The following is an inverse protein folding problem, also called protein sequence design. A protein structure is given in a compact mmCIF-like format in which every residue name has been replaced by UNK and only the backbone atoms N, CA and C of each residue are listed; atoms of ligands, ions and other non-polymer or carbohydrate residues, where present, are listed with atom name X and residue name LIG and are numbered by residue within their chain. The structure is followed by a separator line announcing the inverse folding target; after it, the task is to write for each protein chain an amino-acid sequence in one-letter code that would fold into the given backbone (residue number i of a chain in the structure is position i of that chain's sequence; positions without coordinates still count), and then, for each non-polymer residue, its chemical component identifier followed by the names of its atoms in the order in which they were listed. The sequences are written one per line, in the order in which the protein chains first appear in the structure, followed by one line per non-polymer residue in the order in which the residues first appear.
data_IF_699834082602
#
_entry.id   IF_699834082602
#
_cell.length_a   1.000
_cell.length_b   1.000
_cell.length_c   1.000
_cell.angle_alpha   90.00
_cell.angle_beta   90.00
_cell.angle_gamma   90.00
#
_symmetry.space_group_name_H-M   'P 1'
#
loop_
_entity.id
_entity.type
_entity.pdbx_description
1 polymer ?
#
# COMPACT_ATOMS: atom_id res chain seq x y z
N UNK A 1 1.54 -10.07 -10.34
CA UNK A 1 0.23 -9.93 -11.31
C UNK A 1 0.48 -8.37 -10.97
N UNK A 2 0.43 -7.49 -12.02
CA UNK A 2 0.12 -5.82 -11.73
C UNK A 2 -1.71 -6.17 -11.05
N UNK A 3 -2.02 -6.36 -9.55
CA UNK A 3 -3.26 -6.20 -9.09
C UNK A 3 -3.67 -4.50 -8.69
N UNK A 4 -4.45 -4.33 -9.11
CA UNK A 4 -5.27 -2.57 -9.23
C UNK A 4 -4.91 -2.26 -7.89
N UNK A 5 -4.60 -1.51 -7.19
CA UNK A 5 -4.81 -0.79 -5.91
C UNK A 5 -5.50 0.49 -6.11
N UNK A 6 -6.84 0.02 -5.07
CA UNK A 6 -7.80 0.64 -4.82
C UNK A 6 -7.85 1.19 -3.06
N UNK A 7 -6.39 1.07 -2.44
CA UNK A 7 -6.24 1.74 -1.26
C UNK A 7 -5.77 3.33 -1.23
N UNK A 8 -6.78 4.23 -1.81
CA UNK A 8 -6.31 5.29 -1.83
C UNK A 8 -7.86 6.25 -2.18
N UNK A 9 -7.86 7.75 -1.63
CA UNK A 9 -9.05 8.27 -1.71
C UNK A 9 -10.28 8.38 -2.82
N UNK A 10 -11.25 8.45 -3.20
CA UNK A 10 -11.85 8.47 -4.23
C UNK A 10 -11.82 7.23 -5.22
N UNK A 11 -11.00 5.76 -4.97
CA UNK A 11 -11.23 4.65 -5.86
C UNK A 11 -12.68 3.45 -4.72
N UNK A 12 -12.80 3.75 -3.86
CA UNK A 12 -13.99 2.64 -3.39
C UNK A 12 -15.04 2.34 -4.09
N UNK A 13 -15.76 1.23 -4.13
CA UNK A 13 -16.38 1.10 -5.20
C UNK A 13 -16.36 0.28 -6.72
N UNK A 14 -15.75 0.45 -7.30
CA UNK A 14 -15.17 0.41 -8.15
C UNK A 14 -14.80 -1.34 -8.45
N UNK A 15 -15.31 -1.56 -9.83
CA UNK A 15 -15.17 -2.95 -10.61
C UNK A 15 -13.22 -3.15 -10.67
N UNK A 16 -12.73 -4.09 -9.49
CA UNK A 16 -11.92 -4.67 -9.55
C UNK A 16 -11.57 -5.47 -10.56
N UNK A 17 -12.62 -6.81 -10.96
CA UNK A 17 -12.29 -8.13 -11.74
C UNK A 17 -12.28 -6.55 -13.33
N UNK A 18 -13.63 -5.95 -13.53
CA UNK A 18 -12.96 -5.41 -14.84
C UNK A 18 -11.79 -5.11 -15.17
N UNK A 19 -11.34 -3.29 -13.89
CA UNK A 19 -10.18 -3.21 -14.54
C UNK A 19 -9.25 -3.80 -14.19
N UNK A 20 -8.76 -5.16 -13.33
CA UNK A 20 -7.61 -6.45 -13.56
C UNK A 20 -7.29 -6.52 -14.79
N UNK A 21 -8.84 -6.89 -15.84
CA UNK A 21 -8.58 -7.73 -16.55
C UNK A 21 -8.22 -6.80 -17.89
N UNK A 22 -8.69 -5.31 -17.84
CA UNK A 22 -7.58 -4.72 -18.85
C UNK A 22 -6.44 -4.13 -18.46
N UNK A 23 -5.96 -3.82 -17.27
CA UNK A 23 -5.05 -3.86 -17.22
C UNK A 23 -4.07 -5.23 -17.87
N UNK A 24 -4.56 -6.20 -17.11
CA UNK A 24 -3.90 -7.47 -17.52
C UNK A 24 -3.47 -7.55 -19.61
N UNK A 25 -4.51 -7.18 -19.70
CA UNK A 25 -4.93 -7.13 -21.84
C UNK A 25 -3.84 -6.21 -22.18
N UNK A 26 -3.09 -5.46 -20.96
CA UNK A 26 -2.40 -4.19 -21.29
C UNK A 26 -1.27 -4.46 -20.98
N UNK A 27 -0.69 -5.45 -20.49
CA UNK A 27 0.67 -5.39 -19.37
C UNK A 27 1.53 -6.59 -20.77
N UNK A 28 2.64 -5.84 -20.88
CA UNK A 28 3.79 -6.68 -21.53
C UNK A 28 4.38 -7.93 -20.98
N UNK A 29 4.69 -8.90 -21.67
CA UNK A 29 4.91 -10.81 -21.32
C UNK A 29 6.22 -10.26 -20.28
N UNK A 30 7.01 -9.39 -20.74
CA UNK A 30 8.45 -9.12 -19.52
C UNK A 30 8.01 -8.36 -18.69
N UNK A 31 7.20 -7.31 -18.63
CA UNK A 31 6.61 -6.77 -17.17
C UNK A 31 6.17 -7.83 -16.30
N UNK A 32 5.18 -8.67 -16.88
CA UNK A 32 4.09 -9.33 -16.58
C UNK A 32 4.93 -10.59 -15.60
N UNK A 33 6.41 -11.54 -16.23
CA UNK A 33 7.42 -12.08 -15.84
C UNK A 33 8.35 -11.67 -14.49
N UNK A 34 8.77 -10.15 -14.65
CA UNK A 34 9.46 -9.42 -13.71
C UNK A 34 8.39 -9.88 -12.93
N UNK A 35 6.97 -8.70 -12.79
CA UNK A 35 6.01 -9.14 -11.45
C UNK A 35 5.75 -10.72 -10.95
N UNK A 36 5.62 -11.39 -11.79
CA UNK A 36 6.09 -12.80 -11.18
C UNK A 36 7.03 -13.04 -10.22
N UNK A 37 7.72 -12.65 -10.63
CA UNK A 37 9.29 -13.38 -10.25
C UNK A 37 9.65 -12.28 -8.98
N UNK A 38 9.08 -11.06 -8.70
CA UNK A 38 9.17 -10.25 -7.02
C UNK A 38 7.81 -10.94 -6.05
N UNK A 39 6.80 -11.43 -6.97
CA UNK A 39 5.58 -11.79 -6.40
C UNK A 39 6.38 -13.19 -5.26
N UNK A 40 6.84 -13.89 -6.62
CA UNK A 40 7.44 -15.92 -5.78
C UNK A 40 8.71 -15.04 -4.68
N UNK A 41 9.08 -14.13 -5.39
CA UNK A 41 10.52 -13.47 -3.58
C UNK A 41 9.72 -12.90 -2.82
N UNK A 42 8.21 -12.51 -2.48
CA UNK A 42 7.61 -12.23 -1.80
C UNK A 42 7.15 -13.72 -0.88
N UNK A 43 6.19 -14.23 -1.47
CA UNK A 43 6.14 -16.01 -1.57
C UNK A 43 6.88 -17.01 -0.51
N UNK A 44 7.98 -16.86 -1.25
CA UNK A 44 9.10 -17.42 -0.54
C UNK A 44 9.54 -17.16 0.91
N UNK A 45 9.63 -15.63 0.98
CA UNK A 45 9.68 -14.67 2.32
C UNK A 45 8.67 -15.25 3.27
N UNK A 46 7.25 -15.16 2.91
CA UNK A 46 6.01 -15.43 3.53
C UNK A 46 5.96 -17.18 4.32
N UNK A 47 6.68 -18.01 3.48
CA UNK A 47 7.11 -19.02 3.78
C UNK A 47 7.81 -19.64 4.68
N UNK A 48 8.89 -18.79 4.62
CA UNK A 48 10.22 -18.81 5.57
C UNK A 48 9.84 -18.52 6.48
N UNK A 49 8.84 -17.01 6.74
CA UNK A 49 8.64 -16.57 8.29
C UNK A 49 6.82 -17.58 8.41
N UNK A 50 6.32 -18.32 7.80
CA UNK A 50 5.33 -19.28 8.43
C UNK A 50 6.18 -20.55 9.39
N UNK A 51 6.35 -20.86 8.34
CA UNK A 51 7.96 -22.24 8.89
C UNK A 51 8.37 -21.83 10.32
N UNK A 52 9.10 -20.56 10.53
CA UNK A 52 9.64 -20.63 11.92
C UNK A 52 8.52 -20.15 12.89
N UNK A 53 7.60 -19.52 12.37
CA UNK A 53 6.44 -19.59 13.45
C UNK A 53 5.66 -21.01 13.86
N UNK A 54 5.75 -21.91 12.75
CA UNK A 54 4.99 -23.46 13.32
C UNK A 54 6.35 -23.74 13.79
N UNK A 55 7.76 -23.54 14.16
CA UNK A 55 8.71 -24.19 15.00
C UNK A 55 9.00 -23.45 16.45
N UNK A 56 7.74 -22.23 16.75
CA UNK A 56 8.08 -21.92 17.78
C UNK A 56 6.88 -22.57 18.75
N UNK A 57 8.17 -22.63 20.23
CA UNK A 57 6.79 -23.75 21.07
C UNK A 57 6.18 -22.61 21.57
N UNK A 58 5.57 -23.05 22.77
CA UNK A 58 4.44 -22.81 23.55
C UNK A 58 5.09 -21.89 24.56
N UNK A 59 6.53 -21.82 25.40
CA UNK A 59 7.17 -21.15 26.56
C UNK A 59 8.17 -20.16 25.80
N UNK A 60 8.51 -20.34 24.54
CA UNK A 60 8.96 -19.17 23.78
C UNK A 60 7.94 -17.82 23.36
N UNK A 61 6.51 -18.53 22.78
CA UNK A 61 5.83 -17.81 22.85
C UNK A 61 5.55 -16.65 23.88
N UNK A 62 5.03 -17.81 25.23
CA UNK A 62 4.85 -17.10 26.30
C UNK A 62 5.72 -15.90 26.87
N UNK A 63 7.09 -16.10 26.47
CA UNK A 63 8.51 -15.07 26.58
C UNK A 63 8.34 -14.07 26.18
N UNK A 64 7.69 -14.23 24.17
CA UNK A 64 7.99 -12.91 23.75
C UNK A 64 6.53 -12.25 23.80
N UNK A 65 5.83 -12.69 24.20
CA UNK A 65 4.29 -11.84 24.47
C UNK A 65 4.68 -11.08 26.10
N UNK A 66 5.06 -11.45 27.01
CA UNK A 66 6.18 -11.46 27.91
C UNK A 66 6.91 -9.53 27.77
N UNK A 67 7.72 -10.12 26.94
CA UNK A 67 8.67 -9.11 26.71
C UNK A 67 8.33 -7.80 26.02
N UNK A 68 7.15 -8.28 25.31
CA UNK A 68 6.09 -7.35 23.96
C UNK A 68 5.64 -6.51 25.16
N UNK A 69 4.80 -7.20 26.12
CA UNK A 69 3.82 -6.51 26.81
C UNK A 69 4.57 -5.47 27.69
N UNK A 70 5.69 -5.92 28.38
CA UNK A 70 6.67 -5.45 28.93
C UNK A 70 6.73 -3.80 28.42
N UNK A 71 7.59 -3.90 26.77
CA UNK A 71 7.69 -3.29 26.13
C UNK A 71 6.36 -1.72 26.01
N UNK A 72 4.76 -2.52 25.80
CA UNK A 72 4.03 -1.94 25.15
C UNK A 72 3.94 -1.40 26.75
N UNK A 73 4.03 -1.46 27.68
CA UNK A 73 3.71 -0.70 28.72
C UNK A 73 4.56 0.61 28.96
N UNK A 74 5.56 0.18 28.72
CA UNK A 74 7.11 1.20 28.54
C UNK A 74 6.23 2.93 27.63
N UNK A 75 6.48 1.77 26.39
CA UNK A 75 5.79 2.58 25.79
C UNK A 75 4.76 3.74 25.94
N UNK A 76 3.56 2.64 26.60
CA UNK A 76 2.71 3.51 26.71
C UNK A 76 2.82 4.29 28.54
N UNK A 77 3.14 4.33 29.25
CA UNK A 77 3.71 5.10 29.85
C UNK A 77 4.34 6.59 29.93
N UNK A 78 4.83 6.37 28.48
CA UNK A 78 5.60 7.83 28.28
C UNK A 78 4.57 8.12 26.80
N UNK A 79 3.69 7.83 27.04
CA UNK A 79 2.55 8.64 25.58
C UNK A 79 2.77 9.64 26.27
N UNK A 80 2.70 10.85 25.27
CA UNK A 80 2.69 12.42 25.27
C UNK A 80 1.34 12.66 24.20
N UNK A 81 0.20 13.22 24.95
CA UNK A 81 -1.21 13.39 24.28
C UNK A 81 -0.57 15.16 24.52
N UNK A 82 -0.13 16.23 24.69
CA UNK A 82 -0.20 17.47 25.08
C UNK A 82 0.17 17.95 23.87
N UNK A 83 0.38 17.55 22.46
CA UNK A 83 0.85 17.92 21.23
C UNK A 83 -0.18 18.03 20.25
N UNK A 84 -0.92 18.52 19.93
CA UNK A 84 -1.90 19.04 18.46
C UNK A 84 -0.84 18.97 17.57
N UNK A 85 -0.70 17.05 16.92
CA UNK A 85 -0.29 17.41 15.46
C UNK A 85 -1.23 17.58 14.06
N UNK A 86 -0.65 18.58 13.19
CA UNK A 86 -1.82 18.94 12.25
C UNK A 86 -0.85 18.33 11.33
N UNK A 87 -1.74 17.06 10.38
CA UNK A 87 -1.06 16.69 8.58
C UNK A 87 -2.18 17.50 7.80
N UNK A 88 -1.08 18.20 6.98
CA UNK A 88 -1.74 18.45 5.64
C UNK A 88 -1.82 17.54 4.31
N UNK A 89 -2.60 17.41 3.51
CA UNK A 89 -2.06 16.66 2.48
C UNK A 89 -3.21 17.28 1.28
N UNK A 90 -2.70 17.47 0.36
CA UNK A 90 -3.01 18.73 -0.99
C UNK A 90 -3.71 17.28 -1.96
N UNK A 91 -4.99 17.85 -1.86
CA UNK A 91 -6.09 17.05 -2.69
C UNK A 91 -5.41 16.95 -4.65
N UNK A 92 -5.26 15.60 -4.60
CA UNK A 92 -4.74 15.89 -6.19
C UNK A 92 -3.69 16.50 -6.95
N UNK A 93 -2.39 16.77 -5.65
CA UNK A 93 -1.92 17.86 -6.22
C UNK A 93 -1.54 18.52 -7.28
N UNK A 94 -1.07 18.03 -8.04
CA UNK A 94 -0.25 18.33 -9.32
C UNK A 94 -1.42 18.20 -10.25
N UNK A 95 -2.22 17.53 -10.43
CA UNK A 95 -3.71 17.81 -11.15
C UNK A 95 -4.78 18.89 -10.64
N UNK A 96 -4.71 19.56 -9.50
CA UNK A 96 -5.16 20.53 -8.77
C UNK A 96 -4.43 21.98 -9.81
N UNK A 97 -3.05 21.96 -9.53
CA UNK A 97 -2.23 22.98 -10.27
C UNK A 97 -2.88 22.99 -11.29
N UNK A 98 -2.61 22.01 -12.03
CA UNK A 98 -3.44 22.13 -13.86
C UNK A 98 -4.53 22.67 -14.09
N UNK A 99 -5.44 22.01 -12.79
CA UNK A 99 -7.01 22.92 -13.16
C UNK A 99 -7.15 24.26 -12.83
N UNK A 100 -6.55 24.25 -12.23
CA UNK A 100 -6.34 25.94 -11.47
C UNK A 100 -5.77 26.65 -12.70
N UNK A 101 -5.01 26.52 -13.29
CA UNK A 101 -4.02 26.96 -14.06
C UNK A 101 -4.70 27.11 -15.56
N UNK A 102 -5.67 26.14 -16.00
CA UNK A 102 -7.00 25.82 -17.12
C UNK A 102 -7.94 25.02 -17.16
N UNK A 103 -8.66 26.23 -16.48
CA UNK A 103 -9.84 25.51 -15.64
C UNK A 103 -11.07 24.47 -16.94
N UNK A 104 -10.53 24.00 -17.74
CA UNK A 104 -11.14 23.37 -18.99
C UNK A 104 -11.22 21.74 -18.40
N UNK A 105 -10.09 21.74 -17.83
CA UNK A 105 -9.85 20.18 -17.14
C UNK A 105 -10.65 19.94 -15.77
N UNK A 106 -11.50 20.73 -15.49
CA UNK A 106 -12.10 20.15 -14.00
C UNK A 106 -13.03 20.00 -14.36
N UNK A 107 -13.71 19.38 -15.23
CA UNK A 107 -14.60 18.37 -15.91
C UNK A 107 -14.35 17.35 -16.49
N UNK A 108 -12.91 16.88 -16.84
CA UNK A 108 -12.87 15.64 -17.99
C UNK A 108 -11.92 14.89 -16.61
N UNK A 109 -12.04 13.46 -16.58
CA UNK A 109 -11.20 12.65 -15.81
C UNK A 109 -9.50 12.74 -16.64
N UNK A 110 -8.53 13.19 -16.10
CA UNK A 110 -7.40 13.78 -16.06
C UNK A 110 -6.24 12.84 -15.27
N UNK A 111 -4.80 12.70 -15.84
CA UNK A 111 -3.80 12.08 -15.02
C UNK A 111 -2.65 13.31 -15.22
N UNK A 112 -1.98 13.85 -14.57
CA UNK A 112 -0.49 14.43 -14.62
C UNK A 112 0.82 13.06 -14.78
N UNK A 113 1.61 13.46 -16.03
CA UNK A 113 2.23 12.40 -16.40
C UNK A 113 3.09 12.13 -17.61
N UNK A 114 3.19 11.02 -18.06
CA UNK A 114 3.30 10.86 -19.80
C UNK A 114 2.80 9.27 -20.06
N UNK A 115 2.43 8.67 -21.32
CA UNK A 115 2.37 7.32 -21.76
C UNK A 115 3.09 6.43 -21.04
N UNK A 116 4.46 6.53 -20.11
CA UNK A 116 5.04 5.78 -19.50
C UNK A 116 5.00 5.47 -18.00
N UNK A 117 4.38 6.63 -17.45
CA UNK A 117 4.03 6.67 -16.04
C UNK A 117 3.13 7.79 -15.89
N UNK A 118 2.09 7.51 -14.99
CA UNK A 118 1.51 8.62 -14.37
C UNK A 118 1.72 9.18 -12.78
#
# INVERSE_FOLDING_TARGET
MLTFNDNKAGMSGLDKERINKIIESNTSGNYSNFSKKQQDRINEKTESIKKRLQAVSPAEWSRAEKEMDELAARLECHRDLRRDCVHIDMDAYFAAVEMRDDPSLRTVPMAIGTSSML
#
